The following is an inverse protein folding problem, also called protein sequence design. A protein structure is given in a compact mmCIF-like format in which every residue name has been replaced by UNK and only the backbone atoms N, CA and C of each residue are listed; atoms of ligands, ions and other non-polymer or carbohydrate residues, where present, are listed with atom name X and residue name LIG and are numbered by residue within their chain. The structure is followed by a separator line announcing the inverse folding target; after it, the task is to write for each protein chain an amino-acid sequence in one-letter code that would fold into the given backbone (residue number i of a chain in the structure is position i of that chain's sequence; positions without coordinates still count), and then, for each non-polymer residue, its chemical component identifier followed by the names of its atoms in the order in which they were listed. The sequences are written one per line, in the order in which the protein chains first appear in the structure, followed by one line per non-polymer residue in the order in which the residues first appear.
data_IF_602317527636
#
_entry.id   IF_602317527636
#
_cell.length_a   1.000
_cell.length_b   1.000
_cell.length_c   1.000
_cell.angle_alpha   90.00
_cell.angle_beta   90.00
_cell.angle_gamma   90.00
#
_symmetry.space_group_name_H-M   'P 1'
#
loop_
_entity.id
_entity.type
_entity.pdbx_description
1 polymer ?
#
# COMPACT_ATOMS: atom_id res chain seq x y z
N UNK A 1 -12.39 32.18 40.66
CA UNK A 1 -12.15 32.93 39.88
C UNK A 1 -11.06 33.02 38.90
N UNK A 2 -10.76 31.22 37.96
CA UNK A 2 -11.07 32.09 36.88
C UNK A 2 -10.56 32.97 36.30
N UNK A 3 -9.71 33.08 35.42
CA UNK A 3 -10.31 32.72 33.70
C UNK A 3 -9.22 32.64 32.90
N UNK A 4 -8.73 30.96 32.79
CA UNK A 4 -8.62 30.58 31.42
C UNK A 4 -8.36 31.26 30.21
N UNK A 5 -7.52 31.68 29.46
CA UNK A 5 -7.68 31.91 27.98
C UNK A 5 -5.74 32.25 27.25
N UNK A 6 -5.40 32.03 26.48
CA UNK A 6 -6.13 31.36 25.45
C UNK A 6 -4.81 30.35 24.52
N UNK A 7 -5.13 29.70 23.77
CA UNK A 7 -4.66 29.03 22.83
C UNK A 7 -4.73 29.76 21.28
N UNK A 8 -3.75 30.63 21.30
CA UNK A 8 -3.64 31.75 20.05
C UNK A 8 -3.26 30.66 18.81
N UNK A 9 -4.09 29.65 18.14
CA UNK A 9 -4.26 29.39 16.55
C UNK A 9 -3.87 30.56 16.29
N UNK A 10 -3.19 31.08 15.41
CA UNK A 10 -2.29 31.49 14.28
C UNK A 10 -3.21 30.57 13.13
N UNK A 11 -4.28 31.36 12.34
CA UNK A 11 -5.19 30.26 11.63
C UNK A 11 -4.44 31.87 10.19
N UNK A 12 -3.16 31.66 10.09
CA UNK A 12 -2.08 32.24 8.65
C UNK A 12 -2.00 31.14 7.67
N UNK A 13 -3.05 30.73 6.48
CA UNK A 13 -2.25 29.63 5.87
C UNK A 13 -0.95 29.43 4.92
N UNK A 14 -0.05 28.41 5.90
CA UNK A 14 1.11 28.72 5.22
C UNK A 14 1.02 26.91 5.24
N UNK A 15 1.50 26.09 4.41
CA UNK A 15 0.87 24.36 3.85
C UNK A 15 1.70 24.04 4.86
N UNK A 16 1.25 22.94 5.72
CA UNK A 16 2.05 21.97 6.61
C UNK A 16 3.63 21.45 5.91
N UNK A 17 4.45 21.70 6.11
CA UNK A 17 5.80 21.17 5.47
C UNK A 17 5.83 19.76 4.90
N UNK A 18 5.79 19.57 3.84
CA UNK A 18 5.49 17.94 3.20
C UNK A 18 6.97 17.22 4.25
N UNK A 19 6.82 16.33 4.07
CA UNK A 19 7.25 15.05 4.82
C UNK A 19 8.64 15.12 4.46
N UNK A 20 9.67 15.77 5.15
CA UNK A 20 10.92 15.53 4.76
C UNK A 20 11.55 14.05 4.58
N UNK A 21 10.96 12.95 5.39
CA UNK A 21 11.00 11.87 6.01
C UNK A 21 10.36 10.88 5.74
N UNK A 22 11.10 9.53 5.12
CA UNK A 22 10.21 8.45 4.96
C UNK A 22 8.92 7.99 6.01
N UNK A 23 7.74 8.38 6.09
CA UNK A 23 6.60 7.56 6.94
C UNK A 23 6.41 6.41 6.99
N UNK A 24 6.97 5.42 6.26
CA UNK A 24 7.24 4.42 6.45
C UNK A 24 8.18 3.85 7.25
N UNK A 25 9.50 4.16 7.39
CA UNK A 25 10.16 3.49 8.34
C UNK A 25 9.90 3.82 10.16
N UNK A 26 8.63 4.53 10.24
CA UNK A 26 8.24 4.84 11.50
C UNK A 26 7.03 4.21 11.92
N UNK A 27 5.83 4.30 10.71
CA UNK A 27 4.55 3.82 10.94
C UNK A 27 4.02 2.14 11.16
N UNK A 28 4.52 1.23 10.09
CA UNK A 28 4.61 0.30 10.55
C UNK A 28 2.86 -0.39 9.96
N UNK A 29 2.00 0.67 9.77
CA UNK A 29 1.09 0.36 9.63
C UNK A 29 0.26 -1.10 8.38
N UNK A 30 0.76 -0.33 7.79
CA UNK A 30 0.48 -1.56 6.50
C UNK A 30 0.60 -3.46 6.64
N UNK A 31 1.86 -2.94 7.42
CA UNK A 31 2.22 -5.02 7.27
C UNK A 31 1.59 -5.15 8.71
N UNK A 32 0.85 -4.28 9.51
CA UNK A 32 -0.03 -4.70 10.90
C UNK A 32 -1.59 -4.50 10.68
N UNK A 33 -2.21 -4.46 9.41
CA UNK A 33 -2.81 -3.99 9.21
C UNK A 33 -3.41 -5.57 7.83
N UNK A 34 -3.10 -5.72 6.65
CA UNK A 34 -3.74 -6.37 5.81
C UNK A 34 -3.05 -7.59 5.96
N UNK A 35 -3.92 -8.56 5.19
CA UNK A 35 -3.36 -9.98 5.06
C UNK A 35 -2.78 -9.85 3.49
N UNK A 36 -1.48 -10.28 3.51
CA UNK A 36 -0.62 -10.16 2.56
C UNK A 36 -0.48 -11.98 1.32
N UNK A 37 -1.39 -11.80 0.99
CA UNK A 37 -1.39 -13.00 -0.74
C UNK A 37 -1.06 -12.71 -1.60
N UNK A 38 -0.76 -13.84 -2.04
CA UNK A 38 -0.01 -13.67 -3.37
C UNK A 38 0.41 -14.69 -4.05
N UNK A 39 0.39 -14.68 -5.57
CA UNK A 39 0.83 -16.36 -6.31
C UNK A 39 2.15 -16.90 -6.02
N UNK A 40 1.96 -18.22 -5.14
CA UNK A 40 2.90 -19.17 -5.01
C UNK A 40 4.55 -19.15 -5.49
N UNK A 41 4.45 -18.81 -6.84
CA UNK A 41 5.50 -19.42 -7.84
C UNK A 41 6.24 -17.75 -7.45
N UNK A 42 5.68 -16.88 -6.77
CA UNK A 42 7.21 -15.76 -6.07
C UNK A 42 7.63 -15.82 -5.20
N UNK A 43 7.88 -17.39 -4.62
CA UNK A 43 8.21 -17.61 -3.47
C UNK A 43 9.90 -18.04 -3.91
N UNK A 44 11.40 -18.18 -3.44
CA UNK A 44 12.45 -18.72 -3.92
C UNK A 44 12.39 -20.09 -4.02
N UNK A 45 10.94 -20.83 -3.74
CA UNK A 45 11.17 -22.72 -3.89
C UNK A 45 10.92 -22.17 -5.54
N UNK A 46 10.47 -21.57 -6.27
CA UNK A 46 10.29 -21.40 -7.07
C UNK A 46 10.76 -20.41 -8.39
N UNK A 47 11.20 -19.16 -7.70
CA UNK A 47 11.77 -18.11 -8.16
C UNK A 47 12.92 -17.52 -7.28
N UNK A 48 14.32 -17.35 -8.07
CA UNK A 48 15.50 -17.42 -7.00
C UNK A 48 15.90 -15.87 -6.90
N UNK A 49 15.50 -15.69 -5.92
CA UNK A 49 15.43 -14.20 -5.36
C UNK A 49 14.23 -13.49 -4.80
N UNK A 50 12.97 -14.35 -4.95
CA UNK A 50 11.58 -14.39 -4.53
C UNK A 50 11.76 -14.24 -3.05
N UNK A 51 10.29 -14.19 -2.97
CA UNK A 51 10.18 -13.87 -1.40
C UNK A 51 10.40 -15.43 -0.04
N UNK A 52 10.98 -15.19 0.81
CA UNK A 52 11.36 -16.66 1.35
C UNK A 52 10.30 -17.33 1.58
N UNK A 53 10.44 -18.95 1.25
CA UNK A 53 9.52 -19.42 1.20
C UNK A 53 8.98 -19.90 2.46
N UNK A 54 10.00 -20.15 3.75
CA UNK A 54 9.94 -19.94 5.05
C UNK A 54 9.27 -18.64 5.72
N UNK A 55 8.79 -17.96 5.47
CA UNK A 55 8.36 -16.72 5.90
C UNK A 55 6.71 -16.65 5.30
N UNK A 56 6.73 -17.80 4.33
CA UNK A 56 5.23 -17.77 3.85
C UNK A 56 4.52 -19.24 4.05
N UNK A 57 3.04 -19.07 4.20
CA UNK A 57 2.33 -20.08 4.59
C UNK A 57 1.15 -20.15 3.32
N UNK A 58 0.42 -21.47 3.09
CA UNK A 58 -0.61 -21.96 1.87
C UNK A 58 -1.80 -21.10 2.39
N UNK A 59 -2.10 -20.48 1.50
CA UNK A 59 -3.22 -19.54 1.77
C UNK A 59 -4.75 -19.90 0.95
N UNK A 60 -4.39 -21.36 -0.19
CA UNK A 60 -5.09 -21.62 -1.12
C UNK A 60 -3.87 -22.52 -2.32
N UNK A 61 -4.74 -23.06 -3.09
CA UNK A 61 -4.13 -24.05 -4.54
C UNK A 61 -3.13 -23.21 -5.05
N UNK A 62 -3.23 -22.33 -5.36
CA UNK A 62 -2.11 -21.12 -5.63
C UNK A 62 -1.73 -20.06 -5.16
N UNK A 63 -2.13 -20.21 -4.23
CA UNK A 63 -1.56 -18.55 -3.30
C UNK A 63 -0.57 -19.36 -1.77
N UNK A 64 -0.36 -18.42 -1.91
CA UNK A 64 0.87 -18.43 -0.57
C UNK A 64 0.19 -16.68 0.15
N UNK A 65 0.42 -16.91 1.57
CA UNK A 65 0.64 -15.56 1.83
C UNK A 65 1.84 -15.45 2.92
N UNK A 66 2.01 -14.04 3.46
CA UNK A 66 2.95 -13.69 4.11
C UNK A 66 2.72 -14.59 5.80
N UNK A 67 3.59 -15.04 6.67
CA UNK A 67 3.01 -15.79 7.75
C UNK A 67 2.78 -14.29 8.63
N UNK A 68 1.78 -14.63 9.70
CA UNK A 68 1.57 -13.64 10.94
C UNK A 68 0.23 -12.68 9.90
N UNK A 69 0.15 -13.05 8.56
CA UNK A 69 -0.86 -11.90 7.96
C UNK A 69 -2.61 -12.84 7.63
N UNK A 70 -2.18 -13.87 8.18
CA UNK A 70 -3.58 -15.05 7.74
C UNK A 70 -4.72 -14.73 9.04
N UNK A 71 -4.25 -14.34 10.21
CA UNK A 71 -5.16 -14.61 11.31
C UNK A 71 -5.25 -12.68 11.65
N UNK A 72 -5.86 -12.63 12.91
CA UNK A 72 -6.50 -11.31 13.53
C UNK A 72 -5.61 -11.69 15.04
N UNK A 73 -4.64 -10.61 15.40
CA UNK A 73 -3.92 -9.67 15.22
C UNK A 73 -2.90 -9.76 13.70
N UNK A 74 -3.21 -8.95 13.13
CA UNK A 74 -2.50 -9.10 11.33
C UNK A 74 -1.04 -8.27 11.97
N UNK A 75 0.28 -9.57 12.23
CA UNK A 75 1.46 -9.08 11.89
C UNK A 75 2.33 -9.56 11.14
N UNK A 76 3.18 -9.18 9.63
CA UNK A 76 3.80 -9.30 9.02
C UNK A 76 5.32 -10.03 9.69
N UNK A 77 5.50 -11.67 9.39
CA UNK A 77 6.68 -11.74 9.87
C UNK A 77 8.01 -11.34 9.71
N UNK A 78 7.87 -10.28 7.96
CA UNK A 78 9.06 -9.33 8.04
C UNK A 78 9.10 -7.66 8.63
N UNK A 79 7.65 -7.79 9.32
CA UNK A 79 8.24 -6.53 9.99
C UNK A 79 8.90 -6.66 10.96
N UNK A 80 10.25 -5.44 11.05
CA UNK A 80 10.78 -5.67 12.03
C UNK A 80 11.16 -4.21 12.88
N UNK A 81 10.96 -4.33 14.16
CA UNK A 81 11.08 -3.04 14.93
C UNK A 81 9.76 -2.73 15.58
N UNK A 82 9.51 -1.40 16.05
CA UNK A 82 7.94 -1.12 16.50
C UNK A 82 7.78 -0.09 16.11
N UNK A 83 6.07 -0.84 15.94
CA UNK A 83 4.87 0.56 14.89
C UNK A 83 4.57 1.43 15.88
N UNK A 84 5.04 2.82 14.90
CA UNK A 84 4.81 4.21 15.55
C UNK A 84 6.40 4.71 15.66
N UNK A 85 7.48 3.63 16.16
CA UNK A 85 8.63 4.02 16.50
C UNK A 85 10.10 4.25 15.25
N UNK A 86 10.40 2.66 15.10
CA UNK A 86 11.24 2.93 13.90
C UNK A 86 10.93 0.82 13.61
N UNK A 87 10.59 1.27 11.88
CA UNK A 87 10.15 -0.29 11.90
C UNK A 87 11.35 -0.14 10.16
N UNK A 88 11.18 -1.76 9.65
CA UNK A 88 11.35 -1.49 8.00
C UNK A 88 11.25 -3.19 7.85
N UNK A 89 10.85 -3.33 6.49
CA UNK A 89 11.01 -4.80 6.25
C UNK A 89 11.99 -5.26 5.82
N UNK A 90 12.42 -6.39 6.26
CA UNK A 90 13.77 -7.60 6.34
C UNK A 90 13.84 -7.23 5.38
N UNK A 91 12.58 -7.89 3.86
CA UNK A 91 12.77 -8.65 2.73
C UNK A 91 12.40 -7.66 2.01
N UNK A 92 12.24 -6.05 1.97
CA UNK A 92 12.42 -5.21 1.22
C UNK A 92 12.36 -5.42 -0.36
N UNK A 93 13.57 -5.73 -0.70
CA UNK A 93 14.25 -6.04 -2.11
C UNK A 93 13.51 -7.12 -2.32
N UNK A 94 13.21 -8.11 -1.87
CA UNK A 94 12.29 -9.28 -2.44
C UNK A 94 10.86 -9.59 -1.74
N UNK A 95 10.47 -8.27 -1.75
CA UNK A 95 8.47 -8.63 -1.35
C UNK A 95 7.74 -9.04 -2.43
N UNK A 96 6.68 -9.46 -2.14
CA UNK A 96 5.67 -10.10 -3.20
C UNK A 96 5.19 -8.68 -3.79
N UNK A 97 4.61 -9.44 -5.43
CA UNK A 97 3.67 -8.50 -6.17
C UNK A 97 2.75 -7.50 -4.71
N UNK A 98 1.30 -8.57 -4.05
CA UNK A 98 0.71 -7.62 -3.52
C UNK A 98 1.45 -6.52 -2.49
N UNK A 99 2.63 -6.77 -1.96
CA UNK A 99 3.40 -5.55 -1.08
C UNK A 99 3.46 -4.47 -2.06
N UNK A 100 4.35 -4.75 -3.85
CA UNK A 100 4.82 -3.69 -4.63
C UNK A 100 3.71 -3.25 -5.13
N UNK A 101 2.57 -3.62 -5.49
CA UNK A 101 1.17 -2.92 -5.87
C UNK A 101 0.60 -1.90 -4.82
N UNK A 102 0.90 -1.76 -3.67
CA UNK A 102 0.87 -1.17 -2.42
C UNK A 102 1.81 0.20 -2.83
N UNK A 103 1.45 1.16 -4.23
CA UNK A 103 2.57 2.15 -4.12
C UNK A 103 1.76 3.56 -3.24
N UNK A 104 2.68 3.05 -2.17
CA UNK A 104 2.82 4.39 -1.29
C UNK A 104 4.12 4.30 -0.66
N UNK A 105 5.11 5.11 -1.33
CA UNK A 105 6.46 4.92 -1.58
C UNK A 105 7.02 6.52 -0.99
N UNK A 106 7.99 6.56 -0.72
CA UNK A 106 9.31 7.47 -0.66
C UNK A 106 10.30 7.54 -1.75
N UNK A 107 10.02 8.63 -2.49
CA UNK A 107 10.89 9.25 -3.86
C UNK A 107 12.72 9.06 -3.52
N UNK A 108 12.63 9.95 -1.96
CA UNK A 108 13.93 10.61 -1.72
C UNK A 108 13.88 11.93 -1.64
N UNK A 109 12.24 12.48 -1.91
CA UNK A 109 12.24 13.71 -1.83
C UNK A 109 10.84 14.08 -0.96
N UNK A 110 9.82 13.15 -1.89
CA UNK A 110 8.25 13.01 -1.20
C UNK A 110 7.82 11.83 -1.08
N UNK A 111 6.49 11.95 -0.27
CA UNK A 111 6.21 10.47 -0.52
C UNK A 111 4.67 10.78 -1.77
N UNK A 112 4.75 9.40 -2.53
CA UNK A 112 4.08 9.77 -3.36
C UNK A 112 3.34 7.85 -3.40
N UNK A 113 2.31 8.22 -4.25
CA UNK A 113 1.40 7.02 -4.70
C UNK A 113 0.74 7.36 -5.56
N UNK A 114 -0.63 6.03 -6.10
CA UNK A 114 -1.80 6.37 -6.66
C UNK A 114 -3.14 6.34 -5.12
N UNK A 115 -4.43 6.70 -6.24
CA UNK A 115 -5.68 6.93 -5.15
C UNK A 115 -5.87 5.67 -4.08
N UNK A 116 -5.97 5.05 -4.78
CA UNK A 116 -6.36 3.70 -3.96
C UNK A 116 -5.16 3.21 -3.25
N UNK A 117 -3.94 3.44 -3.32
CA UNK A 117 -3.17 3.10 -2.53
C UNK A 117 -2.89 3.93 -1.35
N UNK A 118 -3.04 4.92 -1.59
CA UNK A 118 -3.24 6.26 -0.45
C UNK A 118 -4.43 6.14 0.19
N UNK A 119 -5.54 6.10 -0.01
CA UNK A 119 -7.02 5.46 0.70
C UNK A 119 -6.74 4.31 1.55
N UNK A 120 -6.08 3.24 1.43
CA UNK A 120 -5.54 2.22 1.80
C UNK A 120 -4.50 2.68 2.93
N UNK A 121 -3.46 3.65 2.20
CA UNK A 121 -2.43 3.54 3.67
C UNK A 121 -3.20 4.04 4.75
N UNK A 122 -4.11 5.51 4.44
CA UNK A 122 -4.70 6.08 5.14
C UNK A 122 -5.68 5.28 6.10
N UNK A 123 -6.42 4.44 5.77
CA UNK A 123 -7.37 3.22 6.72
C UNK A 123 -6.24 2.53 7.13
N UNK A 124 -5.01 1.89 6.89
CA UNK A 124 -4.19 1.40 7.79
C UNK A 124 -3.61 2.50 9.11
N UNK A 125 -3.49 3.21 8.50
CA UNK A 125 -2.75 4.44 9.67
C UNK A 125 -3.37 4.70 10.68
N UNK A 126 -5.43 4.95 10.37
CA UNK A 126 -6.20 5.61 11.12
C UNK A 126 -6.26 3.53 12.15
N UNK A 127 -6.34 2.54 11.36
CA UNK A 127 -6.26 1.55 12.50
C UNK A 127 -5.47 1.60 13.71
N UNK A 128 -4.10 2.02 13.26
CA UNK A 128 -3.13 2.24 14.40
C UNK A 128 -2.79 3.41 15.10
N UNK A 129 -3.95 4.04 14.55
CA UNK A 129 -3.88 5.96 15.78
C UNK A 129 -2.86 6.67 15.04
N UNK A 130 -2.79 6.50 13.68
CA UNK A 130 -1.71 8.13 12.89
C UNK A 130 -2.73 8.34 12.07
N UNK A 131 -2.42 9.62 12.30
CA UNK A 131 -2.76 10.69 10.95
C UNK A 131 -3.21 10.17 9.48
N UNK A 132 -3.66 10.59 8.83
CA UNK A 132 -3.13 10.28 7.10
C UNK A 132 -1.91 10.77 6.80
N UNK A 133 -1.31 10.39 5.61
CA UNK A 133 -0.11 11.33 5.33
C UNK A 133 -0.53 12.23 4.69
N UNK A 134 0.25 14.08 5.04
CA UNK A 134 0.51 14.81 4.67
C UNK A 134 1.05 14.98 3.60
N UNK A 135 0.75 15.64 2.43
CA UNK A 135 1.82 16.25 1.08
C UNK A 135 2.22 15.09 0.57
N UNK A 136 1.24 14.14 0.21
CA UNK A 136 1.25 13.09 -0.89
C UNK A 136 1.33 13.49 -2.01
N UNK A 137 1.94 13.07 -2.92
CA UNK A 137 1.97 13.41 -4.44
C UNK A 137 1.01 12.28 -4.72
N UNK A 138 -0.03 12.33 -5.31
CA UNK A 138 -0.95 11.55 -6.10
C UNK A 138 -0.88 11.46 -7.62
N UNK A 139 -0.45 10.61 -7.98
CA UNK A 139 -0.50 10.14 -9.41
C UNK A 139 -1.79 9.86 -9.88
N UNK A 140 -1.78 10.02 -11.40
CA UNK A 140 -3.22 9.41 -12.04
C UNK A 140 -2.89 8.15 -12.11
N UNK A 141 -3.74 6.57 -11.83
CA UNK A 141 -3.32 5.55 -12.06
C UNK A 141 -3.12 5.58 -13.87
N UNK A 142 -2.11 5.45 -14.48
CA UNK A 142 -1.84 5.32 -15.81
C UNK A 142 -2.95 4.41 -16.34
N UNK A 143 -4.33 4.99 -16.61
CA UNK A 143 -5.20 3.76 -17.69
C UNK A 143 -4.14 3.42 -18.76
N UNK A 144 -3.23 2.16 -19.12
CA UNK A 144 -2.85 2.11 -19.95
C UNK A 144 -4.44 2.33 -21.60
N UNK A 145 -3.86 3.56 -22.30
CA UNK A 145 -4.37 3.96 -23.19
C UNK A 145 -4.30 2.34 -23.96
N UNK A 146 -5.10 1.08 -23.59
CA UNK A 146 -5.07 0.70 -24.75
C UNK A 146 -6.29 1.23 -25.77
N UNK A 147 -5.53 1.61 -27.49
CA UNK A 147 -6.49 1.82 -28.24
C UNK A 147 -7.52 0.47 -27.79
N UNK A 148 -9.06 0.51 -28.04
CA UNK A 148 -9.94 -0.76 -28.41
C UNK A 148 -9.05 -0.89 -29.66
N UNK A 149 -9.06 -2.10 -29.69
CA UNK A 149 -8.59 -2.66 -31.54
C UNK A 149 -9.13 -2.00 -32.60
N UNK A 150 -9.27 -1.69 -33.13
CA UNK A 150 -10.15 -0.75 -34.37
C UNK A 150 -11.39 -1.97 -34.66
N UNK A 151 -12.15 -2.07 -34.80
CA UNK A 151 -13.23 -2.86 -35.34
C UNK A 151 -12.51 -3.21 -36.22
N UNK A 152 -12.23 -4.50 -36.23
CA UNK A 152 -11.80 -5.43 -38.08
C UNK A 152 -12.53 -5.06 -39.13
N UNK A 153 -12.11 -4.41 -40.05
CA UNK A 153 -12.81 -4.13 -41.33
C UNK A 153 -13.58 -5.86 -41.42
N UNK A 154 -14.96 -6.21 -41.26
CA UNK A 154 -15.33 -7.31 -41.30
C UNK A 154 -16.47 -7.99 -40.02
N UNK A 155 -16.58 -7.18 -39.11
CA UNK A 155 -17.14 -7.82 -38.09
C UNK A 155 -18.75 -7.13 -37.91
N UNK A 156 -19.58 -7.86 -39.18
CA UNK A 156 -20.87 -7.41 -38.89
C UNK A 156 -21.72 -7.48 -37.61
N UNK A 157 -22.13 -5.78 -37.34
CA UNK A 157 -22.98 -6.09 -36.03
C UNK A 157 -23.95 -6.89 -36.02
N UNK A 158 -24.07 -8.05 -34.32
CA UNK A 158 -24.83 -8.85 -33.93
C UNK A 158 -26.10 -7.53 -33.82
N UNK A 159 -27.39 -8.18 -34.38
CA UNK A 159 -28.35 -7.64 -34.11
C UNK A 159 -28.67 -7.48 -32.94
N UNK A 160 -28.86 -6.51 -32.34
CA UNK A 160 -29.83 -6.57 -30.84
C UNK A 160 -31.29 -6.80 -31.20
N UNK A 161 -31.35 -7.91 -30.10
CA UNK A 161 -32.88 -8.76 -30.03
C UNK A 161 -33.63 -7.33 -29.43
N UNK A 162 -34.70 -6.72 -30.24
CA UNK A 162 -35.27 -6.18 -29.70
C UNK A 162 -35.99 -6.82 -28.57
N UNK A 163 -36.13 -6.17 -26.94
CA UNK A 163 -37.37 -6.35 -26.41
C UNK A 163 -38.66 -6.87 -26.50
#
# INVERSE_FOLDING_TARGET
MEIHGGREADATGIGDPLPTANACLSCGACCATYHVAFYYGETDDLTPGGVPAEWTEAAGPFLACMKGTSTFPVRCIALEGNIGVSVHCAIYPRRPSACRVFHVDWDGASMRGDEDSYRRCTLSRAAWGFPPLQGVIIEPVGVPESPLPDPSPGTTPIPRKAA
#
